data_IF_714417403606
#
_entry.id   IF_714417403606
#
_cell.length_a   1.000
_cell.length_b   1.000
_cell.length_c   1.000
_cell.angle_alpha   90.00
_cell.angle_beta   90.00
_cell.angle_gamma   90.00
#
_symmetry.space_group_name_H-M   'P 1'
#
loop_
_entity.id
_entity.type
_entity.pdbx_description
1 polymer ?
#
# COMPACT_ATOMS: atom_id res chain seq x y z
N UNK A 1 -15.88 -4.57 -2.51
CA UNK A 1 -15.34 -2.99 -2.63
C UNK A 1 -16.49 -1.83 -3.19
N UNK A 2 -16.82 -0.79 -2.92
CA UNK A 2 -17.43 0.41 -3.84
C UNK A 2 -16.28 1.60 -3.96
N UNK A 3 -16.96 2.60 -4.79
CA UNK A 3 -15.65 3.60 -5.13
C UNK A 3 -15.31 4.54 -3.57
N UNK A 4 -16.71 4.29 -2.81
CA UNK A 4 -16.69 5.01 -1.99
C UNK A 4 -15.77 4.25 -0.44
N UNK A 5 -15.86 3.08 -0.76
CA UNK A 5 -14.90 2.18 0.83
C UNK A 5 -13.33 2.43 0.01
N UNK A 6 -13.39 2.51 -1.54
CA UNK A 6 -11.92 2.19 -1.90
C UNK A 6 -11.28 3.97 -1.34
N UNK A 7 -12.43 5.05 -1.89
CA UNK A 7 -12.00 6.05 -1.81
C UNK A 7 -11.10 6.56 0.36
N UNK A 8 -11.99 6.12 1.22
CA UNK A 8 -11.82 6.26 2.29
C UNK A 8 -10.80 5.08 2.71
N UNK A 9 -10.38 3.75 1.75
CA UNK A 9 -9.72 3.51 2.60
C UNK A 9 -8.18 4.01 1.88
N UNK A 10 -7.90 4.81 0.99
CA UNK A 10 -7.13 5.09 0.51
C UNK A 10 -6.39 6.60 1.07
N UNK A 11 -7.49 7.32 1.40
CA UNK A 11 -7.48 8.31 2.37
C UNK A 11 -7.04 8.24 3.78
N UNK A 12 -7.57 7.09 4.48
CA UNK A 12 -6.97 6.56 5.66
C UNK A 12 -5.56 5.98 5.66
N UNK A 13 -5.21 4.98 4.95
CA UNK A 13 -4.16 4.25 4.57
C UNK A 13 -2.81 5.22 3.89
N UNK A 14 -3.24 6.50 3.05
CA UNK A 14 -2.77 7.56 2.56
C UNK A 14 -1.48 6.14 1.10
N UNK A 15 -2.70 4.98 1.04
CA UNK A 15 -1.96 4.36 -0.29
C UNK A 15 -2.97 3.71 -1.11
N UNK A 16 -2.94 3.95 -2.34
CA UNK A 16 -3.57 3.30 -3.12
C UNK A 16 -2.96 1.85 -3.94
N UNK A 17 -3.32 0.75 -4.56
CA UNK A 17 -2.80 -0.31 -4.51
C UNK A 17 -2.67 0.07 -6.33
N UNK A 18 -2.34 -0.70 -7.46
CA UNK A 18 -2.50 -0.94 -8.48
C UNK A 18 -3.70 -1.63 -9.17
N UNK A 19 -3.66 -3.04 -8.03
CA UNK A 19 -5.16 -3.52 -8.50
C UNK A 19 -6.38 -2.91 -8.38
N UNK A 20 -6.56 -1.91 -7.24
CA UNK A 20 -7.22 -1.24 -6.99
C UNK A 20 -7.71 0.23 -8.30
N UNK A 21 -6.57 0.96 -8.59
CA UNK A 21 -6.82 1.30 -9.82
C UNK A 21 -7.48 0.88 -11.13
N UNK A 22 -6.58 -0.34 -11.13
CA UNK A 22 -7.21 -1.19 -12.22
C UNK A 22 -8.42 -1.18 -12.26
N UNK A 23 -8.86 -1.92 -10.67
CA UNK A 23 -10.55 -2.11 -10.42
C UNK A 23 -11.08 -0.73 -11.09
N UNK A 24 -10.49 0.39 -10.92
CA UNK A 24 -11.43 1.68 -10.82
C UNK A 24 -11.57 2.13 -12.20
N UNK A 25 -10.29 2.02 -13.03
CA UNK A 25 -10.58 2.41 -14.54
C UNK A 25 -11.47 1.21 -15.32
N UNK A 26 -11.62 0.01 -15.03
CA UNK A 26 -12.47 -1.01 -15.60
C UNK A 26 -13.33 -1.08 -15.63
N UNK A 27 -14.34 -0.20 -14.39
CA UNK A 27 -15.42 0.51 -13.98
C UNK A 27 -15.88 1.93 -14.66
N UNK A 28 -14.79 2.86 -15.07
CA UNK A 28 -14.86 4.27 -15.46
C UNK A 28 -16.31 4.34 -16.39
N UNK A 29 -16.60 3.62 -17.03
CA UNK A 29 -17.86 4.23 -17.89
C UNK A 29 -19.42 3.41 -17.70
N UNK A 30 -19.57 2.75 -15.99
CA UNK A 30 -20.87 2.66 -15.28
C UNK A 30 -20.83 3.06 -13.78
N UNK A 31 -19.48 3.99 -13.73
CA UNK A 31 -19.77 4.82 -12.50
C UNK A 31 -20.95 6.18 -12.35
N UNK A 32 -21.29 6.15 -11.49
CA UNK A 32 -22.02 7.21 -11.54
C UNK A 32 -21.66 8.61 -11.05
N UNK A 33 -22.52 9.89 -11.01
CA UNK A 33 -21.93 11.07 -11.43
C UNK A 33 -20.72 11.33 -9.77
N UNK A 34 -21.38 10.81 -8.74
CA UNK A 34 -20.62 11.19 -7.62
C UNK A 34 -19.87 9.95 -7.46
N UNK A 35 -19.50 9.03 -7.74
CA UNK A 35 -18.44 7.89 -8.01
C UNK A 35 -17.21 8.59 -9.05
N UNK A 36 -17.77 9.22 -10.04
CA UNK A 36 -16.84 9.71 -11.20
C UNK A 36 -15.86 11.01 -10.60
N UNK A 37 -16.87 11.37 -9.32
CA UNK A 37 -16.24 12.77 -8.92
C UNK A 37 -14.89 12.32 -7.78
N UNK A 38 -15.35 11.05 -7.07
CA UNK A 38 -14.61 10.48 -5.96
C UNK A 38 -13.41 10.24 -6.85
N UNK A 39 -13.74 9.57 -7.75
CA UNK A 39 -12.23 8.89 -8.65
C UNK A 39 -11.59 10.37 -8.83
N UNK A 40 -11.96 11.27 -9.80
CA UNK A 40 -11.25 12.10 -10.04
C UNK A 40 -10.07 13.09 -8.85
N UNK A 41 -11.26 12.79 -8.03
CA UNK A 41 -10.88 13.50 -6.39
C UNK A 41 -9.55 12.53 -6.24
N UNK A 42 -9.32 11.41 -6.11
CA UNK A 42 -8.33 10.37 -5.64
C UNK A 42 -7.21 10.62 -6.97
N UNK A 43 -7.24 10.66 -8.27
CA UNK A 43 -6.63 10.85 -8.99
C UNK A 43 -5.70 12.34 -8.70
N UNK A 44 -6.34 13.30 -8.65
CA UNK A 44 -5.62 14.22 -7.68
C UNK A 44 -4.47 14.62 -6.84
N UNK A 45 -5.08 13.56 -6.01
CA UNK A 45 -4.43 13.40 -4.60
C UNK A 45 -3.38 12.33 -4.61
N UNK A 46 -3.54 11.48 -5.86
CA UNK A 46 -1.91 10.81 -5.78
C UNK A 46 -1.14 11.85 -6.91
N UNK A 47 -1.63 12.90 -7.77
CA UNK A 47 -0.67 13.71 -8.52
C UNK A 47 -0.08 14.37 -7.36
N UNK A 48 -0.53 14.79 -6.38
CA UNK A 48 0.07 15.93 -5.36
C UNK A 48 0.77 15.13 -4.40
N UNK A 49 0.87 13.80 -4.77
CA UNK A 49 1.84 13.23 -3.67
C UNK A 49 0.90 12.64 -2.45
N UNK A 50 -0.04 13.12 -2.01
CA UNK A 50 -0.68 13.25 -1.09
C UNK A 50 -1.55 11.32 -0.48
N UNK A 51 -1.85 10.63 -1.62
CA UNK A 51 -1.72 9.80 -1.72
C UNK A 51 -0.57 8.89 -2.59
N UNK A 52 0.30 7.50 -2.25
CA UNK A 52 0.80 6.93 -2.69
C UNK A 52 0.62 5.81 -3.76
N UNK A 53 1.11 5.46 -4.77
CA UNK A 53 1.49 4.24 -5.37
C UNK A 53 1.82 3.09 -4.60
N UNK A 54 1.31 2.09 -3.77
CA UNK A 54 1.66 0.60 -2.77
C UNK A 54 0.91 -0.13 -3.02
N UNK A 55 1.51 -0.99 -1.89
CA UNK A 55 1.22 -2.20 -1.71
C UNK A 55 0.59 -2.22 0.01
N UNK A 56 -0.67 -3.05 0.31
CA UNK A 56 -1.03 -3.29 1.47
C UNK A 56 -0.71 -4.41 1.51
N UNK A 57 0.75 -4.50 2.97
CA UNK A 57 0.90 -6.22 3.50
C UNK A 57 -0.08 -6.32 4.72
N UNK A 58 -0.50 -7.52 4.09
CA UNK A 58 -1.19 -8.37 5.04
C UNK A 58 -0.49 -8.94 6.32
N UNK A 59 -0.65 -9.12 7.66
CA UNK A 59 -0.59 -9.17 8.96
C UNK A 59 0.09 -10.03 9.20
N UNK A 60 -0.39 -11.24 8.12
CA UNK A 60 -0.17 -12.45 8.24
C UNK A 60 1.28 -12.78 7.36
N UNK A 61 1.59 -11.67 6.02
CA UNK A 61 3.20 -11.53 5.50
C UNK A 61 4.04 -10.66 6.56
N UNK A 62 3.42 -9.78 7.67
CA UNK A 62 4.55 -9.59 8.72
C UNK A 62 5.14 -10.81 9.22
N UNK A 63 4.32 -11.20 9.58
CA UNK A 63 4.80 -12.40 10.49
C UNK A 63 5.84 -13.49 10.07
N UNK A 64 6.37 -13.32 9.19
CA UNK A 64 7.77 -13.48 8.73
C UNK A 64 8.83 -13.31 9.69
N UNK A 65 9.09 -13.85 11.04
CA UNK A 65 9.51 -13.77 11.46
C UNK A 65 11.21 -14.21 11.44
N UNK A 66 10.66 -15.23 10.36
CA UNK A 66 12.34 -15.74 9.68
C UNK A 66 13.53 -14.46 8.47
N UNK A 67 12.35 -13.66 8.21
CA UNK A 67 13.37 -12.06 8.13
C UNK A 67 14.06 -11.79 8.94
N UNK A 68 13.34 -11.16 10.27
CA UNK A 68 14.08 -10.85 10.88
C UNK A 68 15.05 -11.53 11.98
N UNK A 69 15.02 -12.65 12.02
CA UNK A 69 16.16 -13.98 12.11
C UNK A 69 17.21 -13.85 11.16
N UNK A 70 17.32 -14.31 9.59
CA UNK A 70 17.79 -14.62 9.05
C UNK A 70 18.48 -13.94 8.11
N UNK A 71 18.36 -12.37 8.04
CA UNK A 71 18.68 -11.61 7.08
C UNK A 71 18.98 -10.39 8.21
N UNK A 72 18.27 -9.87 9.35
CA UNK A 72 18.75 -8.58 9.94
C UNK A 72 19.58 -8.90 10.90
N UNK A 73 19.29 -9.81 11.56
CA UNK A 73 20.20 -11.06 12.80
C UNK A 73 21.82 -11.18 12.73
N UNK A 74 21.82 -11.37 11.32
CA UNK A 74 23.25 -11.81 10.85
C UNK A 74 24.26 -11.07 10.85
N UNK A 75 23.96 -9.71 10.87
CA UNK A 75 24.84 -7.98 10.52
C UNK A 75 25.56 -7.99 12.19
N UNK A 76 24.44 -8.32 13.20
CA UNK A 76 25.26 -8.23 14.76
C UNK A 76 26.05 -9.27 15.41
N UNK A 77 26.34 -10.45 14.73
CA UNK A 77 27.00 -11.48 16.00
C UNK A 77 28.53 -11.63 15.50
N UNK A 78 28.58 -11.18 14.28
CA UNK A 78 30.19 -11.42 13.71
C UNK A 78 30.78 -10.30 14.32
N UNK A 79 30.65 -9.25 15.09
CA UNK A 79 31.39 -8.43 15.97
C UNK A 79 32.25 -8.71 17.21
N UNK A 80 31.94 -9.94 17.61
CA UNK A 80 32.30 -10.14 18.79
C UNK A 80 33.06 -11.38 18.99
N UNK A 81 33.72 -11.90 17.99
CA UNK A 81 34.23 -13.19 17.86
C UNK A 81 36.26 -12.48 18.11
N UNK A 82 36.20 -12.62 19.55
CA UNK A 82 38.18 -12.12 20.19
C UNK A 82 39.12 -12.52 18.93
N UNK A 83 39.64 -11.57 19.48
CA UNK A 83 41.15 -11.64 18.57
C UNK A 83 41.88 -11.08 20.04
N UNK A 84 42.98 -11.07 20.13
CA UNK A 84 43.65 -12.78 20.37
C UNK A 84 43.82 -13.88 21.69
#
# INVERSE_FOLDING_TARGET
MTVGELFLESLSSGVITPAEIDWLLARHNTLTRPEQAAALRLGRLLDQGAIQLGCRLSRQRLHHRLVANEWIEPLGRRRHGRHP
#
